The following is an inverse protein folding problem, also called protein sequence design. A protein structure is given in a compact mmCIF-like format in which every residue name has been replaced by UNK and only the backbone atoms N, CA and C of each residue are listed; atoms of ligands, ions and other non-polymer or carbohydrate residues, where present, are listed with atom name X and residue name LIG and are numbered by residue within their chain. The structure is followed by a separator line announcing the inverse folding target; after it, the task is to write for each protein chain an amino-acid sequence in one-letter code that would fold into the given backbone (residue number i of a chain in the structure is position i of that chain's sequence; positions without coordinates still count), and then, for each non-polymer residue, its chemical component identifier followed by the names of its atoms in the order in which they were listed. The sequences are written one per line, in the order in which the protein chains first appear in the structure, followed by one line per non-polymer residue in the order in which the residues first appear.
data_IF_938329931213
#
_entry.id   IF_938329931213
#
_cell.length_a   1.000
_cell.length_b   1.000
_cell.length_c   1.000
_cell.angle_alpha   90.00
_cell.angle_beta   90.00
_cell.angle_gamma   90.00
#
_symmetry.space_group_name_H-M   'P 1'
#
loop_
_entity.id
_entity.type
_entity.pdbx_description
1 polymer ?
#
# COMPACT_ATOMS: atom_id res chain seq x y z
N UNK A 1 -1.94 -17.97 0.42
CA UNK A 1 -3.11 -16.93 0.32
C UNK A 1 -3.34 -16.47 -0.92
N UNK A 2 -4.33 -17.21 -1.18
CA UNK A 2 -4.83 -16.28 -2.64
C UNK A 2 -5.68 -15.35 -1.99
N UNK A 3 -5.75 -13.69 -2.69
CA UNK A 3 -6.46 -12.56 -2.89
C UNK A 3 -6.61 -12.73 -4.24
N UNK A 4 -8.06 -12.62 -4.56
CA UNK A 4 -8.75 -12.19 -5.34
C UNK A 4 -8.30 -10.10 -5.97
N UNK A 5 -7.56 -9.71 -6.86
CA UNK A 5 -7.88 -8.68 -7.00
C UNK A 5 -9.41 -7.35 -6.69
N UNK A 6 -9.27 -6.53 -5.95
CA UNK A 6 -10.75 -5.63 -5.90
C UNK A 6 -10.32 -4.35 -6.17
N UNK A 7 -10.95 -3.52 -6.63
CA UNK A 7 -11.10 -1.84 -6.76
C UNK A 7 -10.55 -1.78 -7.90
N UNK A 8 -10.78 -2.22 -8.92
CA UNK A 8 -9.88 -2.28 -10.47
C UNK A 8 -10.09 -1.17 -11.05
N UNK A 9 -9.36 -0.30 -11.35
CA UNK A 9 -9.82 0.70 -11.98
C UNK A 9 -8.91 0.99 -13.50
N UNK A 10 -9.00 0.75 -14.61
CA UNK A 10 -8.17 0.66 -16.17
C UNK A 10 -7.09 1.61 -16.13
N UNK A 11 -5.79 1.36 -16.24
CA UNK A 11 -4.65 2.19 -15.83
C UNK A 11 -4.14 2.40 -14.52
N UNK A 12 -4.80 1.08 -13.67
CA UNK A 12 -4.05 1.84 -12.41
C UNK A 12 -4.30 -0.38 -12.02
N UNK A 13 -2.83 -0.47 -11.32
CA UNK A 13 -2.20 -1.65 -11.42
C UNK A 13 -3.10 -2.40 -10.29
N UNK A 14 -3.33 -3.62 -9.70
CA UNK A 14 -4.12 -4.32 -9.15
C UNK A 14 -4.09 -4.23 -8.16
N UNK A 15 -5.41 -3.73 -7.25
CA UNK A 15 -5.64 -3.68 -5.87
C UNK A 15 -6.12 -4.85 -5.36
N UNK A 16 -5.53 -5.07 -3.55
CA UNK A 16 -6.07 -6.14 -3.07
C UNK A 16 -6.32 -5.45 -1.68
N UNK A 17 -7.80 -6.54 -1.20
CA UNK A 17 -7.57 -6.34 0.42
C UNK A 17 -7.25 -7.15 1.29
N UNK A 18 -5.98 -6.83 2.61
CA UNK A 18 -5.42 -7.79 3.21
C UNK A 18 -6.02 -7.63 5.02
N UNK A 19 -5.81 -8.78 5.44
CA UNK A 19 -6.12 -8.56 6.74
C UNK A 19 -4.43 -8.37 7.90
N UNK A 20 -4.61 -7.47 8.07
CA UNK A 20 -3.18 -7.23 9.05
C UNK A 20 -3.26 -7.79 10.38
N UNK A 21 -2.55 -8.86 11.12
CA UNK A 21 -3.17 -9.39 12.18
C UNK A 21 -2.77 -8.72 13.23
N UNK A 22 -4.39 -8.76 14.10
CA UNK A 22 -4.29 -7.48 15.01
C UNK A 22 -4.37 -6.41 14.90
N UNK A 23 -4.51 -6.19 13.62
CA UNK A 23 -4.76 -4.52 13.37
C UNK A 23 -5.83 -3.90 12.50
N UNK A 24 -6.51 -5.26 11.12
CA UNK A 24 -7.58 -4.78 10.86
C UNK A 24 -7.56 -4.85 9.65
N UNK A 25 -7.93 -5.02 8.18
CA UNK A 25 -8.26 -4.96 7.03
C UNK A 25 -8.00 -3.63 6.29
N UNK A 26 -7.15 -3.48 5.44
CA UNK A 26 -6.03 -2.42 4.82
C UNK A 26 -6.04 -2.99 3.06
N UNK A 27 -6.26 -2.07 2.45
CA UNK A 27 -6.01 -1.61 1.16
C UNK A 27 -4.87 -1.53 0.32
N UNK A 28 -4.21 -2.24 -0.50
CA UNK A 28 -3.05 -1.76 -0.76
C UNK A 28 -3.11 -2.04 -2.86
N UNK A 29 -2.50 -1.44 -3.32
CA UNK A 29 -2.09 -1.28 -5.15
C UNK A 29 -0.77 -2.28 -5.24
N UNK A 30 -0.35 -3.01 -5.86
CA UNK A 30 1.14 -3.74 -6.30
C UNK A 30 1.10 -3.76 -7.86
N UNK A 31 2.43 -3.27 -7.93
CA UNK A 31 3.01 -3.47 -9.46
C UNK A 31 4.18 -3.82 -9.22
N UNK A 32 4.55 -5.18 -10.10
CA UNK A 32 5.99 -5.81 -9.78
C UNK A 32 7.02 -4.80 -10.70
N UNK A 33 8.38 -4.67 -10.47
CA UNK A 33 9.33 -4.14 -11.52
C UNK A 33 10.05 -5.48 -12.03
N UNK A 34 11.03 -4.87 -12.57
CA UNK A 34 12.70 -6.19 -13.11
C UNK A 34 12.83 -7.20 -11.34
N UNK A 35 13.07 -8.31 -12.17
CA UNK A 35 13.62 -9.32 -10.51
C UNK A 35 14.93 -8.83 -10.15
N UNK A 36 14.54 -8.85 -9.05
CA UNK A 36 15.68 -8.09 -8.40
C UNK A 36 15.46 -6.87 -7.84
N UNK A 37 14.26 -6.49 -8.37
CA UNK A 37 14.16 -5.01 -8.15
C UNK A 37 14.12 -4.50 -6.41
N UNK A 38 14.44 -3.39 -6.32
CA UNK A 38 14.07 -2.76 -5.02
C UNK A 38 12.70 -2.22 -4.56
N UNK A 39 12.24 -2.78 -3.76
CA UNK A 39 10.76 -2.24 -3.52
C UNK A 39 10.51 -0.74 -2.95
N UNK A 40 9.37 0.41 -3.79
CA UNK A 40 8.89 1.68 -2.42
C UNK A 40 7.93 0.85 -2.18
N UNK A 41 7.49 1.34 -1.32
CA UNK A 41 6.50 2.04 -0.02
C UNK A 41 5.90 3.28 -0.46
N UNK A 42 4.98 3.64 -1.52
CA UNK A 42 4.33 4.70 -1.46
C UNK A 42 3.46 5.48 -0.69
N UNK A 43 4.02 6.25 0.17
CA UNK A 43 2.45 6.87 1.31
C UNK A 43 2.00 7.99 0.96
N UNK A 44 0.57 7.91 0.86
CA UNK A 44 0.07 9.10 0.75
C UNK A 44 -0.20 10.42 1.55
N UNK A 45 -0.89 11.56 1.37
CA UNK A 45 -0.54 12.76 1.93
C UNK A 45 -2.60 12.56 2.73
N UNK A 46 -2.21 13.73 3.86
CA UNK A 46 -3.31 13.90 4.73
C UNK A 46 -4.27 14.04 4.10
N UNK A 47 -5.19 13.38 4.20
CA UNK A 47 -6.65 13.48 3.53
C UNK A 47 -6.91 13.16 2.11
N UNK A 48 -6.05 12.34 1.63
CA UNK A 48 -5.96 11.58 0.11
C UNK A 48 -6.18 10.16 0.28
N UNK A 49 -5.82 9.63 -0.45
CA UNK A 49 -5.78 7.92 -0.82
C UNK A 49 -4.41 7.50 -2.07
N UNK A 50 -4.22 6.75 -1.66
CA UNK A 50 -2.78 6.20 -2.66
C UNK A 50 -3.18 6.49 -3.91
N UNK A 51 -4.19 6.10 -4.71
CA UNK A 51 -5.12 6.46 -6.11
C UNK A 51 -4.68 8.28 -6.31
N UNK A 52 -4.96 8.82 -5.27
CA UNK A 52 -4.97 10.25 -5.55
C UNK A 52 -3.70 10.85 -5.15
N UNK A 53 -2.62 9.99 -4.86
CA UNK A 53 -1.61 10.90 -4.98
C UNK A 53 -0.40 10.12 -5.87
N UNK A 54 -1.00 8.57 -6.08
CA UNK A 54 0.32 7.81 -7.12
C UNK A 54 -0.20 7.65 -8.29
N UNK A 55 -1.71 7.76 -8.88
CA UNK A 55 -2.13 7.34 -9.99
C UNK A 55 -2.08 7.56 -11.02
N UNK A 56 -0.79 8.64 -11.59
CA UNK A 56 0.38 9.21 -12.65
C UNK A 56 1.40 8.21 -12.51
N UNK A 57 1.90 7.49 -11.36
CA UNK A 57 3.32 7.35 -11.05
C UNK A 57 3.54 5.67 -11.15
N UNK A 58 2.81 4.82 -11.49
CA UNK A 58 2.94 3.48 -11.16
C UNK A 58 3.59 2.76 -12.21
N UNK A 59 3.43 3.08 -13.68
CA UNK A 59 3.86 2.59 -14.68
C UNK A 59 5.18 3.34 -14.61
N UNK A 60 5.62 4.59 -14.35
CA UNK A 60 7.28 4.95 -14.68
C UNK A 60 7.94 4.39 -13.44
N UNK A 61 7.51 4.40 -12.26
CA UNK A 61 8.58 4.00 -11.33
C UNK A 61 8.72 2.58 -11.03
N UNK A 62 7.69 1.47 -11.84
CA UNK A 62 7.64 0.26 -11.90
C UNK A 62 8.71 -0.27 -13.05
N UNK A 63 9.36 0.34 -14.08
CA UNK A 63 10.44 0.41 -14.63
C UNK A 63 11.43 0.03 -13.86
N UNK A 64 12.21 0.49 -12.95
CA UNK A 64 12.92 -0.20 -11.95
C UNK A 64 12.95 -0.26 -10.51
N UNK A 65 11.43 -0.38 -9.97
CA UNK A 65 11.09 -0.92 -8.64
C UNK A 65 10.18 -2.16 -8.52
N UNK A 66 9.55 -2.40 -7.31
CA UNK A 66 8.61 -3.19 -7.15
C UNK A 66 7.92 -1.96 -6.75
N UNK A 67 6.47 -1.87 -6.43
CA UNK A 67 5.78 -0.69 -6.64
C UNK A 67 4.82 -0.89 -5.27
N UNK A 68 4.45 -0.57 -4.12
CA UNK A 68 3.53 -0.69 -3.27
C UNK A 68 2.54 0.33 -2.75
N UNK A 69 1.30 0.33 -2.54
CA UNK A 69 1.24 1.80 -2.44
C UNK A 69 -0.42 1.86 -1.40
N UNK A 70 -0.49 1.84 -0.15
CA UNK A 70 -1.24 1.32 -0.02
C UNK A 70 -2.49 3.02 0.84
N UNK A 71 -3.56 2.20 1.38
CA UNK A 71 -3.68 3.16 2.03
C UNK A 71 -4.15 3.36 3.42
N UNK A 72 -3.95 4.88 4.21
CA UNK A 72 -3.18 4.67 5.20
C UNK A 72 -4.63 4.37 6.38
N UNK A 73 -4.62 3.92 7.52
CA UNK A 73 -5.66 3.82 8.10
C UNK A 73 -6.32 5.27 8.39
N UNK A 74 -7.71 5.38 8.59
CA UNK A 74 -8.58 6.58 8.40
C UNK A 74 -8.65 6.41 7.13
N UNK A 75 -8.29 6.46 6.01
CA UNK A 75 -8.27 7.03 4.82
C UNK A 75 -8.30 6.27 4.10
N UNK A 76 -9.51 6.43 2.60
CA UNK A 76 -10.00 5.68 1.35
C UNK A 76 -10.29 4.19 2.29
N UNK A 77 -9.64 3.36 1.70
CA UNK A 77 -10.01 1.60 2.03
C UNK A 77 -9.05 1.34 2.67
N UNK A 78 -8.45 1.64 3.78
CA UNK A 78 -7.58 1.77 4.89
C UNK A 78 -8.48 1.09 6.00
N UNK A 79 -7.65 0.81 7.06
CA UNK A 79 -7.69 0.44 8.22
C UNK A 79 -8.86 1.36 9.31
N UNK A 80 -10.20 0.97 9.19
CA UNK A 80 -11.24 1.96 9.91
C UNK A 80 -11.20 1.51 11.81
N UNK A 81 -10.67 2.47 12.73
CA UNK A 81 -10.99 2.53 13.88
C UNK A 81 -11.56 3.19 14.95
N UNK A 82 -12.11 3.00 15.86
CA UNK A 82 -12.84 4.24 16.56
C UNK A 82 -11.67 4.63 17.26
N UNK A 83 -10.74 3.89 17.73
CA UNK A 83 -9.10 4.27 18.38
C UNK A 83 -8.89 6.27 17.98
N UNK A 84 -8.25 6.41 18.75
CA UNK A 84 -7.62 7.63 18.46
C UNK A 84 -6.85 7.66 17.68
N UNK A 85 -6.54 8.84 16.34
CA UNK A 85 -5.61 8.68 15.24
C UNK A 85 -4.16 8.57 15.87
N UNK A 86 -3.38 8.14 15.30
CA UNK A 86 -2.14 8.50 15.78
C UNK A 86 -0.94 7.84 14.65
N UNK A 87 0.00 8.89 14.18
CA UNK A 87 0.62 8.38 13.12
C UNK A 87 1.72 6.84 13.39
N UNK A 88 2.36 7.31 14.41
CA UNK A 88 3.00 6.01 14.60
C UNK A 88 1.98 4.44 14.92
N UNK A 89 0.70 4.51 14.42
CA UNK A 89 -0.19 3.11 14.06
C UNK A 89 -0.39 3.13 12.50
N UNK A 90 0.00 4.40 11.76
CA UNK A 90 0.36 4.15 10.17
C UNK A 90 1.85 3.57 9.86
N UNK A 91 2.46 4.22 10.89
CA UNK A 91 3.90 3.36 10.43
C UNK A 91 4.72 2.08 10.66
N UNK A 92 3.68 1.61 11.89
CA UNK A 92 3.03 -0.09 12.43
C UNK A 92 2.28 -0.49 11.38
N UNK A 93 0.93 0.42 10.95
CA UNK A 93 0.93 -0.90 9.30
C UNK A 93 1.48 -0.64 8.17
N UNK A 94 2.09 -0.13 7.66
CA UNK A 94 3.09 0.30 6.77
C UNK A 94 4.16 -1.05 7.19
N UNK A 95 4.73 -1.15 8.30
CA UNK A 95 5.24 -2.53 8.55
C UNK A 95 4.90 -3.73 8.63
N UNK A 96 3.69 -3.99 9.34
CA UNK A 96 2.81 -5.14 9.32
C UNK A 96 2.39 -5.43 8.03
N UNK A 97 1.73 -4.41 6.90
CA UNK A 97 1.72 -4.93 5.71
C UNK A 97 3.24 -5.03 4.79
N UNK A 98 4.20 -5.29 5.26
CA UNK A 98 5.51 -5.52 4.55
C UNK A 98 5.98 -6.80 5.50
N UNK A 99 5.73 -7.20 6.07
CA UNK A 99 5.22 -8.64 5.97
C UNK A 99 4.55 -9.54 6.23
N UNK A 100 3.91 -8.91 5.95
CA UNK A 100 2.53 -9.77 5.20
C UNK A 100 2.76 -10.04 4.01
N UNK A 101 3.51 -9.12 3.29
CA UNK A 101 3.63 -9.52 1.82
C UNK A 101 5.34 -9.80 1.65
N UNK A 102 5.60 -10.34 2.46
CA UNK A 102 7.41 -10.80 2.64
C UNK A 102 8.08 -10.22 2.17
N UNK A 103 7.95 -8.97 2.63
CA UNK A 103 9.05 -7.65 2.04
C UNK A 103 9.93 -7.43 3.21
N UNK A 104 10.90 -7.86 2.65
CA UNK A 104 12.01 -7.60 4.29
C UNK A 104 12.23 -6.25 4.39
N UNK A 105 13.18 -5.45 2.89
CA UNK A 105 13.40 -3.96 3.07
C UNK A 105 12.71 -3.06 1.63
N UNK A 106 12.22 -2.06 2.23
CA UNK A 106 11.94 -1.25 1.28
C UNK A 106 12.22 0.38 1.82
N UNK A 107 12.09 1.15 0.50
CA UNK A 107 12.24 2.39 0.66
C UNK A 107 10.66 3.49 0.64
N UNK A 108 10.43 3.43 1.58
CA UNK A 108 9.37 4.95 1.93
C UNK A 108 9.09 5.83 1.26
N UNK A 109 8.65 6.41 0.34
CA UNK A 109 8.28 7.63 -0.71
C UNK A 109 6.97 8.64 0.28
N UNK A 110 7.12 9.74 0.59
CA UNK A 110 6.00 9.92 0.87
C UNK A 110 6.09 11.39 0.62
#
# INVERSE_FOLDING_TARGET
MTTDSVAQIPGLPNGFEIELPGRGKTFYREKKGPAGAPTLMLLHGWTATADLNWFTCFDALSENFNVVALDLRGHGRGIRTKTNFKLEDCADDVAALADVLGISTFIPVG
#
